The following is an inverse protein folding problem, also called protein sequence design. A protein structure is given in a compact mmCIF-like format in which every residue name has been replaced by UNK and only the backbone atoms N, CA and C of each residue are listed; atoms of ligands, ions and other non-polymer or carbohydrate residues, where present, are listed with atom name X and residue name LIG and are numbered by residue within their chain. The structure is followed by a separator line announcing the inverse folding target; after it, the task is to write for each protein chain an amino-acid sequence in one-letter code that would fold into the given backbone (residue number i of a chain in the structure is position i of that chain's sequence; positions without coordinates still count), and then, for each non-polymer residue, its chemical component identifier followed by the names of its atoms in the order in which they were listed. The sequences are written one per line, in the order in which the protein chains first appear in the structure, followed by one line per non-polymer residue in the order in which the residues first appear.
data_IF_828096538254
#
_entry.id   IF_828096538254
#
_cell.length_a   1.000
_cell.length_b   1.000
_cell.length_c   1.000
_cell.angle_alpha   90.00
_cell.angle_beta   90.00
_cell.angle_gamma   90.00
#
_symmetry.space_group_name_H-M   'P 1'
#
loop_
_entity.id
_entity.type
_entity.pdbx_description
1 polymer ?
#
# COMPACT_ATOMS: atom_id res chain seq x y z
N UNK A 1 -2.70 13.00 15.20
CA UNK A 1 -3.48 12.23 14.53
C UNK A 1 -2.98 12.08 12.99
N UNK A 2 -1.72 11.09 12.81
CA UNK A 2 -0.78 11.20 11.67
C UNK A 2 -1.34 10.50 10.21
N UNK A 3 -1.31 11.36 9.63
CA UNK A 3 -2.23 10.89 8.59
C UNK A 3 -0.53 10.54 7.54
N UNK A 4 -0.67 8.75 8.05
CA UNK A 4 0.34 7.87 7.58
C UNK A 4 0.14 7.73 6.06
N UNK A 5 -0.99 7.91 5.60
CA UNK A 5 -1.86 7.10 3.79
C UNK A 5 -1.16 7.51 3.25
N UNK A 6 -0.36 8.82 2.37
CA UNK A 6 0.16 9.14 1.56
C UNK A 6 1.54 9.09 1.07
N UNK A 7 2.50 8.36 1.72
CA UNK A 7 3.54 8.09 1.68
C UNK A 7 3.90 6.81 0.67
N UNK A 8 4.61 6.77 -0.14
CA UNK A 8 5.63 5.27 -0.83
C UNK A 8 5.76 4.42 0.54
N UNK A 9 5.72 4.04 1.41
CA UNK A 9 5.75 3.40 2.42
C UNK A 9 7.09 2.75 2.26
N UNK A 10 8.21 2.95 2.87
CA UNK A 10 9.60 2.38 3.02
C UNK A 10 8.37 0.45 3.73
N UNK A 11 9.45 -0.55 3.52
CA UNK A 11 9.17 -1.55 4.01
C UNK A 11 9.13 -1.39 5.50
N UNK A 12 10.26 -0.36 5.92
CA UNK A 12 10.86 0.02 6.81
C UNK A 12 9.77 0.52 8.38
N UNK A 13 8.79 1.69 7.08
CA UNK A 13 8.31 2.55 8.05
C UNK A 13 6.76 1.42 8.23
N UNK A 14 6.17 0.50 7.26
CA UNK A 14 5.49 -0.36 7.66
C UNK A 14 5.88 -1.66 9.02
N UNK A 15 7.41 -1.80 9.30
CA UNK A 15 7.30 -2.44 10.01
C UNK A 15 7.02 -1.88 11.54
N UNK A 16 7.35 -0.57 11.44
CA UNK A 16 7.54 1.01 12.62
C UNK A 16 6.19 0.97 12.44
N UNK A 17 5.28 0.77 11.73
CA UNK A 17 3.76 1.06 12.00
C UNK A 17 3.26 -0.31 13.37
N UNK A 18 3.51 -0.98 12.32
CA UNK A 18 3.11 -2.71 12.99
C UNK A 18 3.88 -2.45 14.84
N UNK A 19 5.30 -2.29 14.41
CA UNK A 19 5.84 -1.99 15.99
C UNK A 19 5.01 -0.84 16.95
N UNK A 20 4.28 0.14 16.61
CA UNK A 20 3.77 1.39 17.28
C UNK A 20 2.44 0.53 17.57
N UNK A 21 1.55 -0.56 16.66
CA UNK A 21 1.12 -1.47 17.20
C UNK A 21 1.08 -2.81 18.33
N UNK A 22 1.82 -2.65 18.53
CA UNK A 22 2.67 -3.85 19.71
C UNK A 22 3.36 -5.02 18.90
N UNK A 23 3.24 -5.07 17.57
CA UNK A 23 3.86 -5.83 16.78
C UNK A 23 5.14 -5.74 16.18
N UNK A 24 6.44 -6.17 17.05
CA UNK A 24 7.26 -6.24 16.40
C UNK A 24 8.05 -7.24 15.10
N UNK A 25 7.71 -6.70 13.97
CA UNK A 25 7.89 -7.88 12.62
C UNK A 25 9.18 -6.92 11.48
N UNK A 26 10.21 -7.90 12.12
CA UNK A 26 11.15 -7.40 10.81
C UNK A 26 10.67 -7.00 9.36
N UNK A 27 11.75 -5.97 8.48
CA UNK A 27 11.57 -5.52 7.43
C UNK A 27 11.15 -7.09 6.57
N UNK A 28 11.65 -7.93 6.55
CA UNK A 28 12.05 -9.48 5.53
C UNK A 28 10.74 -9.95 5.75
N UNK A 29 10.23 -10.16 6.88
CA UNK A 29 8.41 -10.37 6.98
C UNK A 29 7.27 -9.52 6.00
N UNK A 30 7.46 -8.26 6.01
CA UNK A 30 6.79 -7.46 5.41
C UNK A 30 6.90 -7.66 3.82
N UNK A 31 8.39 -7.93 3.54
CA UNK A 31 8.65 -7.92 1.64
C UNK A 31 7.85 -9.20 1.94
N UNK A 32 8.00 -10.60 2.56
CA UNK A 32 7.52 -11.74 2.12
C UNK A 32 5.78 -11.23 1.73
N UNK A 33 5.58 -10.65 2.84
CA UNK A 33 4.23 -10.38 2.85
C UNK A 33 3.81 -9.91 1.77
N UNK A 34 4.21 -8.51 1.26
CA UNK A 34 4.14 -8.14 -0.25
C UNK A 34 4.19 -8.75 -1.59
N UNK A 35 5.30 -10.00 -1.32
CA UNK A 35 5.04 -11.41 -2.56
C UNK A 35 3.82 -11.95 -2.38
N UNK A 36 3.53 -12.56 -1.28
CA UNK A 36 2.17 -13.50 -1.00
C UNK A 36 0.98 -12.71 -1.37
N UNK A 37 1.18 -11.32 -1.05
CA UNK A 37 -0.46 -11.11 -1.08
C UNK A 37 -0.53 -9.70 -2.26
N UNK A 38 0.57 -9.73 -2.70
CA UNK A 38 0.76 -8.32 -3.43
C UNK A 38 0.21 -8.40 -4.77
N UNK A 39 0.30 -9.58 -5.02
CA UNK A 39 -0.48 -10.29 -6.35
C UNK A 39 -2.07 -10.28 -6.50
N UNK A 40 -2.72 -10.50 -5.33
CA UNK A 40 -4.00 -10.91 -5.13
C UNK A 40 -4.65 -9.17 -4.42
N UNK A 41 -3.66 -8.34 -3.68
CA UNK A 41 -3.88 -6.74 -3.57
C UNK A 41 -4.30 -5.99 -4.86
N UNK A 42 -3.03 -6.28 -5.89
CA UNK A 42 -3.10 -5.91 -7.39
C UNK A 42 -4.35 -6.20 -8.17
N UNK A 43 -4.73 -7.38 -8.16
CA UNK A 43 -5.69 -8.03 -8.41
C UNK A 43 -7.45 -7.24 -8.25
N UNK A 44 -7.07 -7.13 -6.46
CA UNK A 44 -8.40 -6.34 -6.36
C UNK A 44 -8.21 -4.93 -6.38
N UNK A 45 -6.98 -4.34 -6.50
CA UNK A 45 -7.12 -2.75 -6.63
C UNK A 45 -7.10 -2.68 -8.23
N UNK A 46 -6.75 -3.26 -9.17
CA UNK A 46 -6.75 -2.90 -10.36
C UNK A 46 -8.45 -3.24 -10.98
N UNK A 47 -9.35 -3.31 -10.26
CA UNK A 47 -10.36 -3.77 -10.53
C UNK A 47 -11.26 -2.23 -9.80
N UNK A 48 -10.95 -1.37 -8.78
CA UNK A 48 -11.05 -0.19 -8.23
C UNK A 48 -10.42 1.06 -9.14
N UNK A 49 -8.97 0.82 -9.27
CA UNK A 49 -8.16 1.50 -10.34
C UNK A 49 -8.55 1.76 -11.56
N UNK A 50 -9.26 0.69 -12.30
CA UNK A 50 -10.16 0.63 -13.17
C UNK A 50 -11.00 1.52 -13.19
N UNK A 51 -11.91 1.78 -12.49
CA UNK A 51 -13.08 2.51 -11.89
C UNK A 51 -12.64 4.17 -11.68
N UNK A 52 -11.33 4.01 -11.76
CA UNK A 52 -10.93 5.49 -10.76
C UNK A 52 -10.48 5.87 -12.37
N UNK A 53 -9.83 5.69 -13.14
CA UNK A 53 -8.95 5.64 -14.39
C UNK A 53 -9.91 6.13 -15.67
N UNK A 54 -11.33 5.64 -15.52
CA UNK A 54 -12.43 6.32 -16.16
C UNK A 54 -13.09 7.86 -16.18
N UNK A 55 -12.46 8.33 -14.50
CA UNK A 55 -12.95 9.64 -14.20
C UNK A 55 -11.83 10.87 -14.33
N UNK A 56 -10.51 10.04 -14.56
CA UNK A 56 -9.56 10.97 -14.32
C UNK A 56 -9.16 12.19 -15.61
N UNK A 57 -9.85 11.84 -16.93
CA UNK A 57 -9.48 12.79 -18.25
C UNK A 57 -9.32 13.86 -17.57
N UNK A 58 -8.18 14.52 -17.47
CA UNK A 58 -7.58 15.65 -17.13
C UNK A 58 -7.62 16.12 -18.66
N UNK A 59 -8.68 17.11 -19.38
CA UNK A 59 -9.06 18.15 -20.30
C UNK A 59 -7.67 18.88 -20.57
N UNK A 60 -7.02 18.30 -21.42
CA UNK A 60 -5.53 19.02 -21.75
C UNK A 60 -6.30 20.23 -22.65
N UNK A 61 -6.24 21.54 -22.21
CA UNK A 61 -5.96 22.66 -22.94
C UNK A 61 -5.20 22.87 -23.65
#
# INVERSE_FOLDING_TARGET
MRWYLCYSLSYQNVADLMAERGIAIDRSIVYRWVQKFGPELAKRTKKHQRRASVDWHIPSR
#
